data_IF_304172878133
#
_entry.id   IF_304172878133
#
_cell.length_a   1.000
_cell.length_b   1.000
_cell.length_c   1.000
_cell.angle_alpha   90.00
_cell.angle_beta   90.00
_cell.angle_gamma   90.00
#
_symmetry.space_group_name_H-M   'P 1'
#
loop_
_entity.id
_entity.type
_entity.pdbx_description
1 polymer ?
#
# COMPACT_ATOMS: atom_id res chain seq x y z
N UNK A 1 -12.12 -36.02 14.58
CA UNK A 1 -11.56 -34.64 14.06
C UNK A 1 -12.08 -34.01 12.49
N UNK A 2 -13.04 -33.48 12.22
CA UNK A 2 -12.95 -33.58 10.42
C UNK A 2 -11.97 -32.03 10.32
N UNK A 3 -10.86 -32.58 9.50
CA UNK A 3 -10.26 -31.56 8.61
C UNK A 3 -11.38 -30.83 7.84
N UNK A 4 -11.47 -29.37 7.55
CA UNK A 4 -12.40 -28.63 6.61
C UNK A 4 -11.11 -27.83 6.22
N UNK A 5 -11.00 -28.53 5.18
CA UNK A 5 -10.77 -28.36 3.78
C UNK A 5 -11.34 -27.34 3.19
N UNK A 6 -10.98 -26.06 3.61
CA UNK A 6 -11.27 -25.22 2.69
C UNK A 6 -11.41 -25.20 0.73
N UNK A 7 -11.86 -25.70 0.18
CA UNK A 7 -11.67 -25.79 -1.33
C UNK A 7 -11.61 -24.59 -1.88
N UNK A 8 -10.76 -23.87 -2.42
CA UNK A 8 -10.57 -22.34 -3.09
C UNK A 8 -10.70 -23.19 -4.60
N UNK A 9 -11.58 -23.66 -4.96
CA UNK A 9 -11.19 -23.99 -6.65
C UNK A 9 -11.68 -22.74 -6.78
N UNK A 10 -12.15 -21.29 -6.84
CA UNK A 10 -12.17 -20.21 -8.00
C UNK A 10 -10.74 -19.47 -8.07
N UNK A 11 -10.67 -19.37 -9.06
CA UNK A 11 -9.24 -18.58 -9.32
C UNK A 11 -8.35 -17.37 -9.35
N UNK A 12 -9.31 -16.78 -8.00
CA UNK A 12 -9.10 -15.28 -7.40
C UNK A 12 -7.79 -15.65 -5.95
N UNK A 13 -6.63 -14.79 -6.07
CA UNK A 13 -6.24 -14.55 -4.97
C UNK A 13 -6.59 -14.32 -3.61
N UNK A 14 -6.26 -14.54 -2.90
CA UNK A 14 -7.29 -14.08 -1.01
C UNK A 14 -6.84 -12.71 -1.30
N UNK A 15 -5.71 -12.22 -1.23
CA UNK A 15 -5.29 -10.87 -0.62
C UNK A 15 -4.37 -9.91 -1.75
N UNK A 16 -4.53 -8.56 -2.26
CA UNK A 16 -3.49 -8.18 -3.17
C UNK A 16 -3.17 -7.30 -2.33
N UNK A 17 -1.43 -6.81 -2.55
CA UNK A 17 -1.15 -5.72 -1.65
C UNK A 17 -0.75 -4.99 -2.63
N UNK A 18 -0.70 -3.52 -2.07
CA UNK A 18 -0.37 -2.64 -3.43
C UNK A 18 0.07 -0.99 -2.76
N UNK A 19 1.27 -0.20 -3.63
CA UNK A 19 1.42 0.81 -3.32
C UNK A 19 1.59 1.69 -4.64
N UNK A 20 1.32 3.17 -4.94
CA UNK A 20 1.48 3.70 -6.01
C UNK A 20 2.36 4.60 -5.74
N UNK A 21 3.32 4.56 -6.73
CA UNK A 21 4.06 6.02 -7.09
C UNK A 21 3.46 6.72 -8.23
N UNK A 22 3.78 8.25 -8.28
CA UNK A 22 3.41 9.20 -9.11
C UNK A 22 4.68 10.23 -9.55
N UNK A 23 4.14 10.65 -10.83
CA UNK A 23 4.76 11.26 -11.45
C UNK A 23 5.22 13.18 -11.39
N UNK A 24 4.23 13.81 -10.30
CA UNK A 24 3.85 14.91 -10.23
C UNK A 24 3.89 14.63 -8.34
N UNK A 25 4.06 16.09 -7.99
CA UNK A 25 3.83 16.52 -6.28
C UNK A 25 2.60 17.07 -6.19
N UNK A 26 2.08 17.17 -5.24
CA UNK A 26 0.86 17.95 -4.92
C UNK A 26 0.67 19.42 -5.45
N UNK A 27 2.21 20.22 -5.08
CA UNK A 27 2.31 21.73 -5.44
C UNK A 27 2.62 22.00 -7.12
N UNK A 28 2.85 20.56 -7.72
CA UNK A 28 2.94 20.65 -8.98
C UNK A 28 1.50 20.50 -10.02
N UNK A 29 0.58 20.26 -9.17
CA UNK A 29 -0.61 19.91 -9.90
C UNK A 29 -2.12 21.05 -9.38
N UNK A 30 -2.61 21.59 -10.79
CA UNK A 30 -3.49 22.66 -9.98
C UNK A 30 -4.93 21.69 -9.68
N UNK A 31 -5.09 22.16 -8.06
CA UNK A 31 -6.00 21.64 -7.22
C UNK A 31 -5.55 21.24 -5.77
N UNK A 32 -3.75 20.81 -6.15
CA UNK A 32 -3.12 20.36 -4.85
C UNK A 32 -3.60 18.76 -4.34
N UNK A 33 -3.40 18.31 -3.16
CA UNK A 33 -3.95 17.68 -2.78
C UNK A 33 -5.77 17.47 -2.62
N UNK A 34 -6.18 18.08 -3.28
CA UNK A 34 -7.80 18.08 -3.89
C UNK A 34 -7.77 17.33 -5.46
N UNK A 35 -6.70 17.43 -5.98
CA UNK A 35 -6.37 16.45 -7.50
C UNK A 35 -5.97 15.38 -7.23
N UNK A 36 -6.03 14.75 -6.54
CA UNK A 36 -4.92 13.52 -6.66
C UNK A 36 -4.63 12.45 -7.69
N UNK A 37 -6.01 12.78 -8.45
CA UNK A 37 -6.35 11.78 -9.36
C UNK A 37 -5.37 12.33 -10.61
N UNK A 38 -4.82 13.52 -10.28
CA UNK A 38 -3.91 14.30 -11.64
C UNK A 38 -2.13 14.30 -11.62
N UNK A 39 -2.22 13.19 -10.15
CA UNK A 39 -0.58 13.20 -9.66
C UNK A 39 0.00 12.28 -10.78
N UNK A 40 -1.08 11.10 -12.00
CA UNK A 40 -0.16 10.31 -12.85
C UNK A 40 0.73 9.58 -12.26
N UNK A 41 0.64 8.16 -12.67
CA UNK A 41 1.13 7.10 -11.94
C UNK A 41 2.58 6.73 -12.58
N UNK A 42 3.39 6.62 -11.90
CA UNK A 42 5.28 6.20 -12.10
C UNK A 42 5.09 4.86 -12.43
N UNK A 43 4.44 4.43 -10.99
CA UNK A 43 4.37 2.91 -11.55
C UNK A 43 3.41 2.74 -10.00
N UNK A 44 3.12 1.08 -9.76
CA UNK A 44 2.68 0.63 -9.12
C UNK A 44 3.25 -0.75 -8.60
N UNK A 45 3.76 -1.09 -7.64
CA UNK A 45 4.10 -2.43 -6.82
C UNK A 45 2.71 -3.22 -6.26
N UNK A 46 2.37 -4.48 -6.83
CA UNK A 46 1.48 -5.01 -6.14
C UNK A 46 2.50 -6.27 -5.97
N UNK A 47 1.63 -7.11 -4.79
CA UNK A 47 1.97 -8.24 -4.28
C UNK A 47 0.45 -9.94 -3.91
N UNK A 48 0.71 -10.50 -4.81
CA UNK A 48 -0.15 -11.92 -4.15
C UNK A 48 0.41 -12.81 -3.37
N UNK A 49 0.00 -13.90 -3.43
CA UNK A 49 0.64 -14.87 -2.89
C UNK A 49 1.08 -16.13 -4.09
N UNK A 50 0.41 -16.29 -5.49
CA UNK A 50 0.83 -16.84 -6.55
C UNK A 50 1.69 -16.75 -7.26
N UNK A 51 1.40 -15.22 -7.47
CA UNK A 51 2.42 -14.19 -8.49
C UNK A 51 3.73 -13.51 -7.96
N UNK A 52 3.47 -13.24 -6.67
CA UNK A 52 4.43 -12.92 -5.74
C UNK A 52 4.64 -11.14 -5.96
N UNK A 53 5.81 -10.24 -5.98
CA UNK A 53 5.92 -8.96 -6.25
C UNK A 53 5.93 -8.86 -7.99
N UNK A 54 5.10 -7.73 -8.09
CA UNK A 54 4.69 -7.40 -9.85
C UNK A 54 4.56 -5.96 -9.79
N UNK A 55 5.62 -5.59 -11.28
CA UNK A 55 6.06 -4.31 -11.30
C UNK A 55 4.65 -3.83 -12.41
N UNK A 56 3.76 -2.31 -12.19
CA UNK A 56 3.10 -2.00 -13.16
C UNK A 56 3.57 -0.55 -13.55
N UNK A 57 3.69 -0.56 -14.73
CA UNK A 57 3.54 0.62 -15.28
C UNK A 57 2.16 1.69 -15.85
N UNK A 58 2.35 3.38 -16.06
CA UNK A 58 1.13 3.49 -16.56
C UNK A 58 0.39 2.97 -17.36
N UNK A 59 0.93 2.72 -18.50
CA UNK A 59 -0.13 1.97 -19.86
C UNK A 59 -0.86 0.76 -18.65
N UNK A 60 0.25 0.37 -17.83
CA UNK A 60 -0.59 -1.48 -17.81
C UNK A 60 -1.87 -1.39 -16.75
N UNK A 61 -2.13 0.32 -16.38
CA UNK A 61 -3.00 0.81 -15.44
C UNK A 61 -4.64 -0.05 -15.56
N UNK A 62 -5.15 -0.16 -16.85
CA UNK A 62 -6.39 -0.68 -17.37
C UNK A 62 -6.26 -2.17 -16.58
N UNK A 63 -5.43 -3.13 -16.92
CA UNK A 63 -4.57 -4.17 -16.68
C UNK A 63 -5.03 -4.62 -15.20
N UNK A 64 -4.09 -3.44 -14.55
CA UNK A 64 -4.00 -3.84 -12.86
C UNK A 64 -5.75 -3.62 -12.72
N UNK A 65 -6.56 -2.85 -12.95
CA UNK A 65 -7.93 -2.63 -12.61
C UNK A 65 -8.43 -3.83 -12.76
N UNK A 66 -8.47 -4.38 -13.91
CA UNK A 66 -9.02 -5.26 -13.97
C UNK A 66 -8.57 -6.72 -13.27
N UNK A 67 -7.41 -7.10 -12.92
CA UNK A 67 -6.78 -8.14 -12.11
C UNK A 67 -7.28 -7.90 -10.49
N UNK A 68 -7.77 -6.42 -10.26
CA UNK A 68 -8.07 -6.69 -8.76
C UNK A 68 -9.56 -6.95 -8.47
N UNK A 69 -10.55 -7.38 -9.93
CA UNK A 69 -11.54 -8.34 -9.69
C UNK A 69 -11.20 -9.50 -9.29
N UNK A 70 -10.25 -9.98 -9.03
CA UNK A 70 -9.71 -11.31 -8.79
C UNK A 70 -9.42 -11.90 -7.47
N UNK A 71 -9.47 -10.80 -6.30
CA UNK A 71 -8.96 -10.89 -5.34
C UNK A 71 -10.33 -10.41 -4.02
N UNK A 72 -10.00 -11.44 -3.53
CA UNK A 72 -11.59 -10.46 -2.04
C UNK A 72 -10.85 -9.65 -1.35
N UNK A 73 -9.98 -9.47 -1.09
CA UNK A 73 -9.09 -7.84 -0.03
C UNK A 73 -7.77 -7.55 -0.80
N UNK A 74 -8.16 -6.34 -0.83
CA UNK A 74 -7.01 -4.94 -1.34
C UNK A 74 -6.42 -4.53 0.02
N UNK A 75 -5.42 -4.75 0.04
CA UNK A 75 -4.55 -4.43 1.20
C UNK A 75 -3.74 -3.24 1.15
N UNK A 76 -3.94 -2.02 1.60
CA UNK A 76 -3.03 -1.37 1.71
C UNK A 76 -2.25 -0.04 2.96
N UNK A 77 -1.87 0.97 2.82
CA UNK A 77 -1.41 1.86 3.96
C UNK A 77 -1.63 3.35 3.55
N UNK A 78 -2.72 3.85 4.03
CA UNK A 78 -3.25 5.15 2.99
C UNK A 78 -3.83 4.69 1.58
N UNK A 79 -3.77 4.32 1.38
CA UNK A 79 -4.46 3.86 -0.18
C UNK A 79 -5.95 4.56 -0.81
N UNK A 80 -6.44 4.03 0.53
CA UNK A 80 -7.71 4.73 0.29
C UNK A 80 -7.66 6.11 -0.02
N UNK A 81 -7.14 7.01 0.53
CA UNK A 81 -6.83 8.52 0.51
C UNK A 81 -6.06 8.98 -0.41
N UNK A 82 -5.11 7.71 -1.24
CA UNK A 82 -3.87 8.40 -2.13
C UNK A 82 -3.72 7.44 -3.30
N UNK A 83 -3.72 6.50 -3.11
CA UNK A 83 -3.70 5.76 -4.07
C UNK A 83 -4.40 5.25 -5.28
N UNK A 84 -6.23 4.99 -4.59
CA UNK A 84 -7.54 4.73 -5.32
C UNK A 84 -7.70 5.78 -6.24
N UNK A 85 -7.05 7.12 -5.50
CA UNK A 85 -7.23 8.47 -5.74
C UNK A 85 -6.76 8.71 -7.36
N UNK A 86 -5.19 7.49 -7.09
CA UNK A 86 -4.17 8.43 -8.57
C UNK A 86 -4.93 7.41 -9.85
N UNK A 87 -5.41 5.78 -8.73
CA UNK A 87 -5.73 4.89 -10.08
C UNK A 87 -7.06 5.25 -10.57
N UNK A 88 -7.75 6.31 -9.57
CA UNK A 88 -9.06 6.65 -10.61
C UNK A 88 -8.70 7.42 -12.00
N UNK A 89 -7.98 7.99 -12.38
CA UNK A 89 -7.88 8.44 -13.55
C UNK A 89 -7.98 7.18 -14.52
N UNK A 90 -7.45 6.03 -14.33
CA UNK A 90 -7.19 4.97 -14.98
C UNK A 90 -8.86 4.40 -15.37
N UNK A 91 -9.45 4.74 -14.30
CA UNK A 91 -11.28 3.68 -14.18
C UNK A 91 -11.67 3.59 -13.39
N UNK A 92 -12.32 2.25 -13.46
CA UNK A 92 -13.58 2.32 -11.77
C UNK A 92 -12.47 1.81 -10.92
N UNK A 93 -12.44 2.07 -9.83
CA UNK A 93 -12.00 2.00 -8.55
C UNK A 93 -12.65 1.27 -7.29
N UNK A 94 -13.97 1.11 -7.96
CA UNK A 94 -15.17 1.00 -6.55
C UNK A 94 -15.00 -0.87 -5.91
N UNK A 95 -14.28 -1.38 -6.97
CA UNK A 95 -13.41 -3.12 -6.25
C UNK A 95 -12.83 -2.71 -5.18
N UNK A 96 -11.95 -1.64 -5.54
CA UNK A 96 -10.72 -1.55 -4.45
C UNK A 96 -11.34 -0.93 -3.37
N UNK A 97 -11.98 0.34 -3.22
CA UNK A 97 -12.77 0.38 -2.16
C UNK A 97 -13.87 0.04 -1.62
N UNK A 98 -14.18 -1.39 -1.93
CA UNK A 98 -15.59 -2.34 -1.71
C UNK A 98 -14.34 -3.25 -0.56
N UNK A 99 -13.48 -3.87 -1.12
CA UNK A 99 -12.92 -4.74 -0.37
C UNK A 99 -11.23 -4.36 0.00
N UNK A 100 -11.46 -3.01 0.01
CA UNK A 100 -10.47 -2.10 0.83
C UNK A 100 -9.84 -2.48 2.49
N UNK A 101 -8.84 -3.10 3.19
CA UNK A 101 -8.06 -3.27 4.24
C UNK A 101 -7.11 -1.94 4.12
N UNK A 102 -7.24 -0.83 4.36
CA UNK A 102 -6.22 0.43 4.61
C UNK A 102 -6.32 0.02 5.81
N UNK A 103 -4.76 -0.32 6.12
CA UNK A 103 -4.34 0.06 7.66
C UNK A 103 -3.94 1.30 8.19
N UNK A 104 -3.84 2.51 7.76
CA UNK A 104 -3.56 3.33 8.22
C UNK A 104 -4.87 4.24 8.54
N UNK A 105 -6.43 3.83 7.84
CA UNK A 105 -7.84 4.45 8.27
C UNK A 105 -8.15 3.51 9.88
N UNK A 106 -7.91 1.90 9.13
CA UNK A 106 -7.75 1.49 10.64
C UNK A 106 -7.28 1.78 11.29
N UNK A 107 -6.15 1.98 11.88
CA UNK A 107 -4.77 2.52 13.08
C UNK A 107 -5.39 4.04 13.13
N UNK A 108 -5.27 4.80 12.43
CA UNK A 108 -6.18 6.32 12.90
C UNK A 108 -7.23 6.40 13.25
N UNK A 109 -8.30 5.14 12.89
CA UNK A 109 -9.41 5.55 14.13
C UNK A 109 -9.16 4.98 14.98
N UNK A 110 -8.63 4.05 15.64
CA UNK A 110 -8.51 2.98 16.90
C UNK A 110 -7.54 4.24 17.53
N UNK A 111 -6.39 5.19 16.91
CA UNK A 111 -5.56 5.83 17.58
C UNK A 111 -6.04 7.08 18.61
N UNK A 112 -7.20 7.62 17.29
CA UNK A 112 -7.02 9.37 17.11
C UNK A 112 -6.12 10.42 16.01
N UNK A 113 -5.11 9.34 15.57
CA UNK A 113 -4.29 9.79 14.74
C UNK A 113 -3.59 9.48 13.81
N UNK A 114 -3.20 10.44 12.75
CA UNK A 114 -2.58 9.32 11.81
C UNK A 114 -0.87 8.96 12.01
N UNK A 115 -0.65 7.70 11.77
CA UNK A 115 0.86 7.24 11.68
C UNK A 115 1.40 6.84 10.73
N UNK A 116 3.05 6.74 10.57
CA UNK A 116 3.62 6.33 9.32
C UNK A 116 3.97 4.75 9.04
N UNK A 117 3.70 4.63 8.04
CA UNK A 117 4.29 3.51 7.63
C UNK A 117 5.83 2.64 8.48
N UNK A 118 6.71 3.78 7.83
CA UNK A 118 7.99 2.97 8.53
C UNK A 118 8.13 3.21 9.95
N UNK A 119 7.41 4.37 10.51
CA UNK A 119 7.34 4.04 12.34
C UNK A 119 6.75 3.09 12.88
N UNK A 120 5.41 2.20 12.05
CA UNK A 120 4.44 1.52 12.77
C UNK A 120 5.50 -0.35 12.12
N UNK A 121 6.69 0.20 11.10
CA UNK A 121 6.86 -0.82 10.61
C UNK A 121 8.49 -1.58 11.39
N UNK A 122 9.05 -0.24 11.48
CA UNK A 122 10.01 0.01 12.87
C UNK A 122 9.57 -0.84 14.47
N UNK A 123 8.70 -0.27 14.53
CA UNK A 123 8.22 -0.74 16.03
C UNK A 123 7.69 -2.32 16.27
N UNK A 124 7.14 -2.97 14.95
CA UNK A 124 6.24 -3.86 15.09
C UNK A 124 6.99 -4.99 14.64
N UNK A 125 7.75 -4.74 13.44
CA UNK A 125 8.85 -5.53 12.62
C UNK A 125 10.34 -5.51 13.01
N UNK A 126 10.65 -4.44 13.71
CA UNK A 126 12.03 -4.21 13.73
C UNK A 126 12.95 -3.04 12.74
N UNK A 127 12.28 -3.26 11.56
CA UNK A 127 12.93 -2.73 9.90
C UNK A 127 11.63 -1.71 9.55
N UNK A 128 12.35 -0.32 8.75
CA UNK A 128 11.43 0.37 7.98
C UNK A 128 12.49 0.59 6.62
N UNK A 129 11.72 1.83 6.40
CA UNK A 129 12.10 1.99 4.92
C UNK A 129 13.11 2.91 4.72
N UNK A 130 13.69 3.00 3.18
CA UNK A 130 14.89 3.78 3.18
C UNK A 130 14.50 5.09 1.91
N UNK A 131 14.30 6.62 2.31
CA UNK A 131 14.21 7.36 1.28
C UNK A 131 12.43 8.06 1.49
N UNK A 132 11.87 8.98 0.96
CA UNK A 132 10.24 9.57 1.38
C UNK A 132 9.93 9.61 -0.68
N UNK A 133 8.60 9.90 -0.23
CA UNK A 133 7.55 9.79 -1.46
C UNK A 133 8.56 11.19 -2.24
N UNK A 134 8.62 12.22 -1.93
CA UNK A 134 8.69 13.23 -2.98
C UNK A 134 10.10 13.44 -3.27
N UNK A 135 11.00 12.19 -2.61
CA UNK A 135 12.36 12.26 -3.98
C UNK A 135 12.07 10.67 -4.86
N UNK A 136 10.81 10.29 -4.47
CA UNK A 136 10.69 9.21 -5.36
C UNK A 136 10.13 10.03 -6.69
N UNK A 137 9.34 10.88 -6.52
CA UNK A 137 8.98 11.67 -7.84
C UNK A 137 10.18 11.96 -8.62
N UNK A 138 11.11 12.74 -7.86
CA UNK A 138 12.42 13.37 -8.78
C UNK A 138 13.30 12.36 -9.31
N UNK A 139 13.77 11.04 -8.66
CA UNK A 139 14.60 10.25 -9.27
C UNK A 139 13.43 9.98 -10.10
N UNK A 140 11.93 9.72 -10.55
CA UNK A 140 11.29 9.32 -11.96
C UNK A 140 11.22 10.22 -12.81
N UNK A 141 11.80 11.29 -12.53
CA UNK A 141 11.23 12.71 -13.73
C UNK A 141 12.69 12.86 -14.30
N UNK A 142 13.82 12.46 -13.31
CA UNK A 142 15.32 12.46 -13.84
C UNK A 142 15.53 12.21 -15.39
N UNK A 143 14.63 10.76 -15.69
CA UNK A 143 14.77 9.92 -16.95
C UNK A 143 16.12 9.31 -16.38
N UNK A 144 16.98 9.50 -15.31
CA UNK A 144 18.13 8.15 -14.80
C UNK A 144 17.40 6.65 -14.85
N UNK A 145 17.77 5.77 -15.31
CA UNK A 145 17.55 4.45 -15.32
C UNK A 145 17.77 4.25 -14.07
N UNK A 146 18.77 4.31 -13.57
CA UNK A 146 19.22 3.96 -11.71
C UNK A 146 18.55 4.25 -10.57
N UNK A 147 18.19 5.81 -11.31
CA UNK A 147 17.36 6.74 -10.26
C UNK A 147 15.97 5.88 -10.62
N UNK A 148 15.54 5.94 -11.65
CA UNK A 148 14.18 4.94 -11.88
C UNK A 148 13.81 3.24 -11.03
N UNK A 149 14.99 2.60 -11.26
CA UNK A 149 15.08 1.17 -10.63
C UNK A 149 15.28 1.71 -9.23
N UNK A 150 15.45 2.73 -8.50
CA UNK A 150 15.50 2.92 -6.83
C UNK A 150 13.31 3.99 -6.73
N UNK A 151 13.18 3.92 -7.62
CA UNK A 151 11.81 3.71 -7.36
C UNK A 151 10.84 2.50 -7.28
N UNK A 152 11.28 2.09 -8.13
CA UNK A 152 11.01 0.48 -7.96
C UNK A 152 11.44 -0.34 -6.50
N UNK A 153 12.54 0.23 -6.28
CA UNK A 153 13.21 -0.50 -4.65
C UNK A 153 12.19 0.07 -3.46
N UNK A 154 11.96 1.57 -3.94
CA UNK A 154 11.09 2.09 -2.63
C UNK A 154 9.96 1.79 -2.63
N UNK A 155 9.26 1.57 -3.42
CA UNK A 155 7.78 1.38 -4.00
C UNK A 155 7.42 -0.48 -3.25
N UNK A 156 8.06 -0.96 -3.87
CA UNK A 156 8.39 -2.52 -3.14
C UNK A 156 8.52 -2.97 -1.69
N UNK A 157 9.71 -2.16 -1.00
CA UNK A 157 9.92 -2.25 -0.07
C UNK A 157 8.51 -1.53 0.78
N UNK A 158 7.52 -0.72 0.46
CA UNK A 158 7.02 0.11 1.08
C UNK A 158 5.49 -1.30 0.76
N UNK A 159 5.00 -1.98 -0.47
CA UNK A 159 4.12 -3.11 -0.14
C UNK A 159 4.84 -4.13 0.46
N UNK A 160 6.21 -4.51 0.65
CA UNK A 160 6.87 -5.43 1.34
C UNK A 160 6.64 -5.53 2.97
N UNK A 161 6.82 -4.35 3.48
CA UNK A 161 6.26 -3.30 4.91
C UNK A 161 4.60 -3.68 4.70
N UNK A 162 4.17 -3.22 4.05
CA UNK A 162 2.52 -3.15 4.42
C UNK A 162 2.04 -4.42 4.19
N UNK A 163 2.33 -5.67 3.77
CA UNK A 163 2.24 -7.40 3.36
C UNK A 163 2.72 -7.92 4.91
N UNK A 164 3.25 -7.69 5.60
CA UNK A 164 4.45 -7.62 6.49
C UNK A 164 3.55 -7.64 7.81
N UNK A 165 3.18 -6.48 7.84
CA UNK A 165 2.62 -6.18 9.28
C UNK A 165 0.76 -6.31 8.68
N UNK A 166 0.55 -6.52 7.85
CA UNK A 166 -0.90 -7.32 7.50
C UNK A 166 -0.69 -8.81 7.94
N UNK A 167 0.26 -9.29 7.53
CA UNK A 167 0.25 -10.20 8.10
C UNK A 167 0.64 -10.78 9.55
N UNK A 168 1.33 -9.82 10.25
CA UNK A 168 1.63 -10.03 11.50
C UNK A 168 0.10 -9.56 12.29
N UNK A 169 -0.34 -8.52 12.23
CA UNK A 169 -1.83 -8.27 12.99
C UNK A 169 -2.53 -9.09 12.59
N UNK A 170 -2.96 -10.13 11.50
CA UNK A 170 -3.53 -11.05 11.14
C UNK A 170 -3.28 -12.15 12.18
N UNK A 171 -1.76 -12.72 12.57
CA UNK A 171 -1.50 -13.73 13.13
C UNK A 171 -1.42 -13.52 14.87
N UNK A 172 -0.89 -12.16 15.04
CA UNK A 172 -0.92 -11.88 16.62
C UNK A 172 -2.26 -11.01 17.33
N UNK A 173 -2.72 -10.77 16.35
CA UNK A 173 -3.88 -9.86 16.93
C UNK A 173 -3.66 -8.40 17.03
N UNK A 174 -2.41 -7.95 17.11
CA UNK A 174 -2.18 -6.57 17.50
C UNK A 174 -0.53 -5.70 16.70
N UNK A 175 -0.31 -5.07 16.73
CA UNK A 175 0.68 -4.29 16.14
C UNK A 175 1.52 -3.43 17.19
N UNK A 176 2.52 -3.12 16.73
CA UNK A 176 3.07 -2.15 17.56
C UNK A 176 3.35 -0.99 17.09
N UNK A 177 3.29 0.49 18.06
CA UNK A 177 3.67 1.28 17.34
C UNK A 177 4.56 2.72 18.42
N UNK A 178 5.80 3.15 17.82
CA UNK A 178 6.05 4.36 19.24
C UNK A 178 5.39 5.07 19.85
N UNK A 179 5.57 5.00 20.77
CA UNK A 179 4.68 5.55 22.24
C UNK A 179 5.78 7.06 22.38
N UNK A 180 5.47 8.41 21.87
CA UNK A 180 5.81 9.73 21.33
C UNK A 180 6.19 10.36 23.24
N UNK A 181 4.82 9.75 24.15
CA UNK A 181 4.77 10.41 25.52
C UNK A 181 5.17 9.65 26.40
N UNK A 182 5.49 8.14 26.36
CA UNK A 182 6.18 7.70 27.60
C UNK A 182 7.84 6.92 27.08
N UNK A 183 8.20 7.23 25.74
CA UNK A 183 8.99 6.38 25.30
C UNK A 183 8.72 5.01 24.86
N UNK A 184 9.60 4.24 24.22
CA UNK A 184 9.33 2.75 23.27
C UNK A 184 8.24 2.26 22.95
N UNK A 185 7.88 1.62 22.69
CA UNK A 185 6.26 1.03 21.95
C UNK A 185 5.11 1.21 23.23
N UNK A 186 4.26 0.85 22.31
CA UNK A 186 2.52 0.52 22.55
C UNK A 186 2.34 -0.11 21.50
N UNK A 187 1.08 -1.52 22.23
CA UNK A 187 0.51 -2.28 21.51
C UNK A 187 -0.71 -2.17 21.05
N UNK A 188 -1.16 -1.94 20.29
CA UNK A 188 -2.45 -1.69 19.43
C UNK A 188 -3.14 -2.91 19.14
N UNK A 189 -4.49 -3.68 19.44
CA UNK A 189 -4.98 -4.94 19.21
C UNK A 189 -5.82 -4.15 17.61
N UNK A 190 -5.56 -5.18 16.66
CA UNK A 190 -6.61 -5.21 15.23
C UNK A 190 -6.68 -6.27 14.86
N UNK A 191 -8.08 -6.30 13.84
CA UNK A 191 -8.71 -6.94 13.47
C UNK A 191 -9.08 -6.67 11.60
N UNK A 192 -7.57 -7.18 11.32
CA UNK A 192 -8.00 -6.75 9.40
C UNK A 192 -8.33 -8.08 8.83
#
# INVERSE_FOLDING_TARGET
MRNLAFDFSGGGGDILVLDVETQFLSEEVSGGWGAVDKFKVALVVSWDESNGMRIWYEPDMPKLLAETENFRKIVTFNGENFDFKVLSAYGSVETLYRRSTDMLVVLSRLLGFRVKLDSVAKATLGRGKTGSGTESVQWWRSGDPDLRQKVVEYCRKDVELTRDLYKFGREKGYILIEDQKQGGTRRVDVSW
#
